data_IF_440696762500
#
_entry.id   IF_440696762500
#
_cell.length_a   1.000
_cell.length_b   1.000
_cell.length_c   1.000
_cell.angle_alpha   90.00
_cell.angle_beta   90.00
_cell.angle_gamma   90.00
#
_symmetry.space_group_name_H-M   'P 1'
#
loop_
_entity.id
_entity.type
_entity.pdbx_description
1 polymer ?
#
# COMPACT_ATOMS: atom_id res chain seq x y z
N UNK A 1 -19.93 28.99 20.89
CA UNK A 1 -18.53 28.09 21.33
C UNK A 1 -19.48 26.93 21.76
N UNK A 2 -19.54 25.87 21.24
CA UNK A 2 -20.50 24.62 21.31
C UNK A 2 -19.08 23.76 21.63
N UNK A 3 -19.28 23.21 23.00
CA UNK A 3 -18.25 22.15 23.60
C UNK A 3 -18.55 20.79 22.64
N UNK A 4 -16.99 20.14 21.94
CA UNK A 4 -16.68 18.81 22.03
C UNK A 4 -17.14 18.03 22.78
N UNK A 5 -17.49 16.92 22.42
CA UNK A 5 -17.73 15.97 23.76
C UNK A 5 -19.18 15.78 24.33
N UNK A 6 -19.89 14.86 23.39
CA UNK A 6 -21.18 13.97 23.88
C UNK A 6 -20.84 12.73 23.29
N UNK A 7 -20.28 11.48 23.96
CA UNK A 7 -20.37 10.35 23.42
C UNK A 7 -20.84 8.99 23.84
N UNK A 8 -22.17 9.35 23.79
CA UNK A 8 -23.43 8.69 24.30
C UNK A 8 -24.00 7.72 22.99
N UNK A 9 -23.53 8.46 21.17
CA UNK A 9 -23.83 7.40 20.25
C UNK A 9 -23.19 6.34 20.02
N UNK A 10 -23.61 5.38 20.85
CA UNK A 10 -22.93 4.15 20.60
C UNK A 10 -23.33 3.30 19.35
N UNK A 11 -24.42 4.17 18.45
CA UNK A 11 -25.20 3.69 17.00
C UNK A 11 -24.22 3.64 15.59
N UNK A 12 -23.40 4.78 16.09
CA UNK A 12 -22.46 4.77 14.87
C UNK A 12 -23.24 6.12 13.89
N UNK A 13 -24.34 6.32 14.47
CA UNK A 13 -25.03 8.13 13.60
C UNK A 13 -23.90 8.71 13.38
N UNK A 14 -23.14 9.40 13.98
CA UNK A 14 -21.72 10.35 14.07
C UNK A 14 -21.11 9.71 12.84
N UNK A 15 -20.51 9.01 12.69
CA UNK A 15 -19.89 8.21 12.02
C UNK A 15 -20.21 8.03 9.93
N UNK A 16 -21.86 7.58 10.04
CA UNK A 16 -22.54 8.17 8.86
C UNK A 16 -22.71 9.19 8.80
N UNK A 17 -23.04 10.05 9.63
CA UNK A 17 -23.36 11.98 9.44
C UNK A 17 -22.06 12.40 8.61
N UNK A 18 -20.77 11.33 9.42
CA UNK A 18 -19.65 12.27 8.67
C UNK A 18 -19.52 11.70 7.30
N UNK A 19 -19.53 9.99 6.76
CA UNK A 19 -19.75 9.83 5.60
C UNK A 19 -20.57 10.36 4.72
N UNK A 20 -21.66 10.58 4.82
CA UNK A 20 -22.41 11.59 4.50
C UNK A 20 -22.35 12.92 3.86
N UNK A 21 -21.57 13.40 5.08
CA UNK A 21 -21.16 15.15 4.72
C UNK A 21 -19.82 14.98 4.11
N UNK A 22 -19.40 14.20 3.65
CA UNK A 22 -18.01 14.13 2.60
C UNK A 22 -18.44 13.75 1.37
N UNK A 23 -19.58 12.84 1.10
CA UNK A 23 -20.21 12.56 -0.05
C UNK A 23 -21.07 14.25 -1.11
N UNK A 24 -21.75 14.81 0.42
CA UNK A 24 -21.67 16.16 -0.20
C UNK A 24 -21.12 17.05 -0.84
N UNK A 25 -19.65 17.01 -0.19
CA UNK A 25 -18.77 18.34 -0.28
C UNK A 25 -18.21 18.01 -1.78
N UNK A 26 -18.18 16.26 -1.81
CA UNK A 26 -17.26 16.05 -3.27
C UNK A 26 -18.37 15.94 -4.00
N UNK A 27 -19.61 16.48 -4.20
CA UNK A 27 -20.92 16.86 -4.80
C UNK A 27 -20.63 18.29 -5.56
N UNK A 28 -20.61 18.85 -4.33
CA UNK A 28 -20.48 20.83 -4.66
C UNK A 28 -18.94 21.19 -5.43
N UNK A 29 -18.46 20.27 -5.06
CA UNK A 29 -16.59 20.55 -5.90
C UNK A 29 -17.24 20.37 -6.88
N UNK A 30 -17.76 19.24 -7.78
CA UNK A 30 -17.94 19.06 -9.23
C UNK A 30 -19.19 19.83 -9.58
N UNK A 31 -19.86 20.51 -8.63
CA UNK A 31 -21.28 21.21 -9.19
C UNK A 31 -20.87 22.65 -9.28
N UNK A 32 -19.81 23.01 -8.51
CA UNK A 32 -18.92 24.54 -9.04
C UNK A 32 -18.24 24.73 -9.76
N UNK A 33 -18.43 24.27 -10.80
CA UNK A 33 -17.32 25.20 -12.05
C UNK A 33 -17.43 26.34 -12.08
N UNK A 34 -16.70 27.05 -10.91
CA UNK A 34 -16.44 28.41 -11.31
C UNK A 34 -14.72 28.40 -11.99
N UNK A 35 -15.15 28.78 -13.00
CA UNK A 35 -14.03 29.52 -13.87
C UNK A 35 -14.54 29.92 -15.47
N UNK A 36 -15.34 30.66 -15.08
CA UNK A 36 -15.88 31.08 -16.08
C UNK A 36 -15.38 32.57 -16.14
N UNK A 37 -14.38 33.06 -17.48
CA UNK A 37 -14.51 34.19 -17.59
C UNK A 37 -13.79 34.56 -19.09
N UNK A 38 -14.84 35.14 -19.96
CA UNK A 38 -14.79 35.73 -20.91
C UNK A 38 -14.12 37.51 -20.51
N UNK A 39 -12.80 38.00 -21.66
CA UNK A 39 -12.95 38.32 -22.90
C UNK A 39 -11.82 38.32 -23.35
N UNK A 40 -11.10 38.45 -24.17
CA UNK A 40 -11.14 39.39 -25.31
C UNK A 40 -9.95 38.56 -27.29
N UNK A 41 -10.15 38.46 -27.46
CA UNK A 41 -10.32 39.20 -29.14
C UNK A 41 -8.46 39.28 -29.43
N UNK A 42 -7.60 38.88 -30.00
CA UNK A 42 -6.16 39.23 -30.98
C UNK A 42 -5.55 38.10 -31.06
N UNK A 43 -5.05 38.04 -32.37
CA UNK A 43 -4.44 37.40 -33.16
C UNK A 43 -3.29 36.34 -33.08
N UNK A 44 -3.12 35.26 -33.96
CA UNK A 44 -1.48 35.14 -34.05
C UNK A 44 -0.88 34.50 -33.36
N UNK A 45 -0.40 33.30 -33.90
CA UNK A 45 1.21 32.62 -33.45
C UNK A 45 1.26 30.87 -33.07
N UNK A 46 1.75 30.44 -33.51
CA UNK A 46 1.90 28.54 -33.69
C UNK A 46 2.75 28.45 -32.36
N UNK A 47 2.58 27.39 -31.97
CA UNK A 47 3.82 26.64 -31.83
C UNK A 47 3.92 26.14 -29.38
N UNK A 48 2.79 25.70 -29.13
CA UNK A 48 3.66 24.76 -27.93
C UNK A 48 2.48 22.94 -27.88
N UNK A 49 4.08 22.48 -27.78
CA UNK A 49 3.53 20.94 -27.80
C UNK A 49 2.75 21.04 -26.38
N UNK A 50 1.60 20.48 -26.10
CA UNK A 50 1.10 20.46 -25.10
C UNK A 50 1.00 18.79 -24.43
N UNK A 51 1.79 19.01 -23.38
CA UNK A 51 1.84 17.45 -22.32
C UNK A 51 -0.01 17.35 -22.16
N UNK A 52 0.30 15.91 -22.54
CA UNK A 52 -0.98 14.98 -22.62
C UNK A 52 -1.51 15.32 -21.33
N UNK A 53 -2.99 15.27 -21.27
CA UNK A 53 -4.11 15.39 -19.91
C UNK A 53 -3.42 14.26 -18.84
N UNK A 54 -3.32 14.38 -17.84
CA UNK A 54 -3.21 12.97 -17.24
C UNK A 54 -4.13 11.61 -17.25
N UNK A 55 -3.97 11.00 -17.90
CA UNK A 55 -4.27 9.50 -18.00
C UNK A 55 -5.00 8.93 -16.95
N UNK A 56 -6.71 9.46 -17.36
CA UNK A 56 -7.56 8.76 -16.35
C UNK A 56 -7.80 7.18 -16.00
N UNK A 57 -6.65 6.50 -15.20
CA UNK A 57 -7.24 5.44 -14.90
C UNK A 57 -8.57 4.99 -14.65
N UNK A 58 -9.31 4.24 -15.11
CA UNK A 58 -10.58 3.57 -14.61
C UNK A 58 -10.80 3.54 -13.36
N UNK A 59 -11.72 4.09 -13.00
CA UNK A 59 -11.84 4.66 -10.96
C UNK A 59 -11.85 3.05 -10.02
N UNK A 60 -10.46 3.32 -9.74
CA UNK A 60 -10.20 2.59 -8.31
C UNK A 60 -10.96 2.12 -7.66
N UNK A 61 -12.21 3.51 -7.25
CA UNK A 61 -13.45 3.67 -6.17
C UNK A 61 -13.73 2.28 -5.59
N UNK A 62 -14.64 1.17 -7.23
CA UNK A 62 -15.06 -0.02 -6.36
C UNK A 62 -14.07 -0.99 -6.18
N UNK A 63 -12.72 -0.83 -5.97
CA UNK A 63 -11.65 -1.77 -5.95
C UNK A 63 -11.27 -1.68 -4.91
N UNK A 64 -10.93 -0.18 -3.97
CA UNK A 64 -10.07 -0.10 -2.92
C UNK A 64 -10.72 -0.55 -1.86
N UNK A 65 -11.89 -0.78 -1.48
CA UNK A 65 -12.98 -1.34 -0.76
C UNK A 65 -12.61 -2.79 -0.62
N UNK A 66 -11.75 -3.17 -1.92
CA UNK A 66 -11.38 -4.77 -2.26
C UNK A 66 -10.43 -5.11 -1.71
N UNK A 67 -9.12 -4.50 -1.76
CA UNK A 67 -7.60 -4.89 -1.53
C UNK A 67 -7.78 -4.78 -0.24
N UNK A 68 -7.92 -4.16 0.99
CA UNK A 68 -7.45 -3.91 2.32
C UNK A 68 -8.69 -5.17 2.49
N UNK A 69 -9.68 -5.59 2.34
CA UNK A 69 -10.83 -6.65 2.53
C UNK A 69 -9.72 -8.12 2.38
N UNK A 70 -8.89 -7.69 1.49
CA UNK A 70 -8.27 -9.32 1.31
C UNK A 70 -6.90 -9.40 1.81
N UNK A 71 -6.75 -8.74 2.86
CA UNK A 71 -5.10 -8.41 3.46
C UNK A 71 -5.86 -9.14 4.73
N UNK A 72 -7.62 -8.57 5.19
CA UNK A 72 -7.19 -9.35 6.25
C UNK A 72 -8.49 -10.80 6.57
N UNK A 73 -8.62 -11.35 5.02
CA UNK A 73 -8.72 -12.69 5.34
C UNK A 73 -7.78 -13.79 5.52
N UNK A 74 -6.63 -13.17 5.65
CA UNK A 74 -5.55 -14.06 5.91
C UNK A 74 -4.42 -13.80 6.63
N UNK A 75 -4.66 -12.32 6.84
CA UNK A 75 -3.52 -11.17 7.48
C UNK A 75 -2.20 -12.06 7.18
N UNK A 76 -2.12 -11.92 5.83
CA UNK A 76 -0.58 -12.33 5.48
C UNK A 76 -0.40 -11.74 3.71
N UNK A 77 0.60 -10.89 3.84
CA UNK A 77 1.23 -10.90 2.34
C UNK A 77 2.60 -11.22 2.06
N UNK A 78 1.87 -12.21 1.33
CA UNK A 78 3.65 -12.43 0.64
C UNK A 78 4.45 -11.75 0.00
N UNK A 79 5.83 -11.29 0.43
CA UNK A 79 6.50 -10.31 -0.35
C UNK A 79 7.33 -11.59 -1.41
N UNK A 80 7.12 -11.72 -2.70
CA UNK A 80 7.80 -12.20 -3.53
C UNK A 80 8.59 -11.25 -4.65
N UNK A 81 9.90 -11.94 -4.88
CA UNK A 81 10.75 -11.77 -5.53
C UNK A 81 11.04 -12.85 -6.53
N UNK A 82 10.83 -11.83 -8.00
CA UNK A 82 10.77 -12.92 -9.14
C UNK A 82 11.88 -12.64 -9.80
N UNK A 83 12.91 -13.73 -10.33
CA UNK A 83 14.53 -13.44 -10.70
C UNK A 83 13.74 -13.35 -12.27
N UNK A 84 12.39 -14.48 -12.51
CA UNK A 84 12.15 -14.92 -14.31
C UNK A 84 10.94 -14.77 -14.40
N UNK A 85 10.15 -14.00 -15.58
CA UNK A 85 8.60 -13.99 -15.58
C UNK A 85 7.77 -14.97 -15.46
N UNK A 86 8.50 -16.30 -16.23
CA UNK A 86 7.72 -17.67 -15.85
C UNK A 86 7.71 -18.31 -15.20
N UNK A 87 8.25 -17.58 -14.02
CA UNK A 87 7.83 -18.10 -12.65
C UNK A 87 6.14 -17.35 -11.87
N UNK A 88 5.86 -16.39 -12.69
CA UNK A 88 5.28 -15.80 -11.96
C UNK A 88 3.83 -16.34 -11.59
N UNK A 89 3.43 -16.92 -12.92
CA UNK A 89 2.27 -17.47 -12.67
C UNK A 89 1.68 -18.65 -12.15
N UNK A 90 2.76 -19.43 -11.86
CA UNK A 90 2.95 -20.48 -11.19
C UNK A 90 3.15 -20.61 -9.31
N UNK A 91 3.82 -19.42 -8.97
CA UNK A 91 3.87 -18.94 -7.59
C UNK A 91 2.42 -18.15 -7.32
N UNK A 92 1.83 -17.27 -8.24
CA UNK A 92 0.44 -17.06 -7.90
C UNK A 92 -0.84 -18.30 -7.50
N UNK A 93 -0.70 -19.21 -9.00
CA UNK A 93 -1.09 -20.57 -8.59
C UNK A 93 -0.83 -21.12 -7.43
N UNK A 94 0.42 -21.10 -6.65
CA UNK A 94 0.71 -22.08 -5.52
C UNK A 94 0.05 -21.09 -4.21
N UNK A 95 0.05 -20.01 -4.28
CA UNK A 95 -0.72 -19.16 -2.89
C UNK A 95 -1.71 -19.35 -3.01
N UNK A 96 -2.32 -18.99 -4.02
CA UNK A 96 -4.12 -19.39 -4.33
C UNK A 96 -4.47 -20.60 -3.72
N UNK A 97 -3.95 -21.89 -4.19
CA UNK A 97 -3.91 -23.07 -3.16
C UNK A 97 -3.41 -23.62 -1.84
N UNK A 98 -2.62 -22.31 -1.34
CA UNK A 98 -2.21 -22.08 -0.09
C UNK A 98 -3.37 -21.44 0.54
N UNK A 99 -3.98 -20.88 0.21
CA UNK A 99 -5.24 -20.16 0.67
C UNK A 99 -5.25 -18.62 0.40
N UNK A 100 -3.92 -17.74 -0.22
CA UNK A 100 -3.51 -16.52 -0.02
C UNK A 100 -3.89 -16.59 -1.44
N UNK A 101 -4.86 -14.90 -1.07
CA UNK A 101 -5.42 -14.63 -2.26
C UNK A 101 -4.95 -13.08 -3.08
N UNK A 102 -3.85 -12.33 -1.71
CA UNK A 102 -2.59 -11.39 -2.04
C UNK A 102 -1.54 -11.34 -1.97
N UNK A 103 -1.01 -10.77 -2.96
CA UNK A 103 0.69 -10.48 -2.73
C UNK A 103 1.34 -9.16 -2.80
N UNK A 104 2.45 -9.10 -1.93
CA UNK A 104 3.38 -7.91 -3.15
C UNK A 104 4.44 -8.51 -3.54
N UNK A 105 4.76 -7.70 -5.15
CA UNK A 105 5.57 -8.12 -6.27
C UNK A 105 6.65 -7.36 -5.84
N UNK A 106 7.36 -7.48 -5.41
CA UNK A 106 8.86 -5.97 -5.36
C UNK A 106 9.44 -6.25 -6.49
N UNK A 107 9.58 -4.85 -6.90
CA UNK A 107 10.26 -4.15 -8.10
C UNK A 107 12.01 -4.18 -7.79
N UNK A 108 12.41 -5.50 -7.77
CA UNK A 108 14.04 -5.46 -7.31
C UNK A 108 14.82 -5.77 -8.68
N UNK A 109 13.82 -7.21 -9.67
CA UNK A 109 14.37 -7.09 -10.54
C UNK A 109 14.14 -6.68 -11.81
N UNK A 110 14.63 -7.03 -13.11
CA UNK A 110 14.75 -6.40 -14.42
C UNK A 110 13.16 -7.16 -15.32
N UNK A 111 12.89 -8.71 -14.31
CA UNK A 111 11.45 -9.43 -14.82
C UNK A 111 10.27 -8.59 -13.90
N UNK A 112 10.54 -8.11 -12.82
CA UNK A 112 9.23 -7.88 -11.73
C UNK A 112 8.20 -7.52 -12.75
N UNK A 113 8.58 -6.06 -13.36
CA UNK A 113 7.12 -5.76 -14.22
C UNK A 113 6.61 -6.46 -15.15
N UNK A 114 6.93 -7.24 -16.09
CA UNK A 114 6.82 -8.38 -17.05
C UNK A 114 5.28 -9.35 -16.18
N UNK A 115 6.47 -9.90 -14.93
CA UNK A 115 6.05 -10.75 -13.78
C UNK A 115 4.23 -10.57 -13.37
N UNK A 116 4.38 -8.78 -12.91
CA UNK A 116 3.29 -8.37 -12.35
C UNK A 116 2.33 -8.19 -13.72
N UNK A 117 2.62 -8.24 -14.81
CA UNK A 117 1.63 -8.20 -15.87
C UNK A 117 1.21 -9.72 -16.30
N UNK A 118 1.99 -10.71 -16.18
CA UNK A 118 1.61 -11.40 -16.44
C UNK A 118 0.50 -12.08 -15.10
N UNK A 119 0.87 -11.89 -13.72
CA UNK A 119 -0.20 -12.05 -12.23
C UNK A 119 -1.62 -11.47 -13.25
N UNK A 120 -1.27 -10.78 -13.27
CA UNK A 120 -2.51 -9.41 -13.41
C UNK A 120 -3.24 -9.83 -14.23
N UNK A 121 -2.73 -10.28 -15.50
CA UNK A 121 -3.33 -10.90 -16.67
C UNK A 121 -3.87 -12.65 -16.43
N UNK A 122 -3.34 -13.73 -16.04
CA UNK A 122 -3.68 -14.89 -15.85
C UNK A 122 -4.20 -15.16 -14.90
N UNK A 123 -3.88 -14.73 -13.70
CA UNK A 123 -4.40 -14.88 -12.21
C UNK A 123 -5.03 -14.10 -11.53
N UNK A 124 -6.33 -13.23 -12.40
CA UNK A 124 -6.96 -12.62 -11.82
C UNK A 124 -7.62 -12.74 -10.10
N UNK A 125 -7.50 -13.67 -9.78
CA UNK A 125 -8.21 -14.41 -8.64
C UNK A 125 -7.14 -13.89 -7.76
N UNK A 126 -5.92 -13.17 -7.85
CA UNK A 126 -4.49 -13.01 -6.93
C UNK A 126 -4.72 -11.44 -7.76
N UNK A 127 -4.98 -10.60 -5.96
CA UNK A 127 -4.49 -9.26 -5.97
C UNK A 127 -3.34 -9.16 -5.64
N UNK A 128 -2.90 -8.91 -7.12
CA UNK A 128 -1.05 -8.85 -7.08
C UNK A 128 -0.75 -7.06 -6.64
N UNK A 129 -0.13 -6.68 -5.49
CA UNK A 129 0.38 -5.34 -5.87
C UNK A 129 1.78 -5.05 -5.76
N UNK A 130 2.34 -3.68 -6.61
CA UNK A 130 3.77 -4.10 -6.30
C UNK A 130 4.41 -3.09 -4.99
N UNK A 131 5.55 -3.83 -4.44
CA UNK A 131 6.22 -3.51 -3.99
C UNK A 131 7.73 -3.03 -4.18
N UNK A 132 8.10 -2.26 -3.40
CA UNK A 132 9.44 -1.66 -3.16
C UNK A 132 9.75 -0.43 -4.63
N UNK A 133 8.24 0.50 -4.83
CA UNK A 133 7.88 1.45 -5.09
C UNK A 133 8.76 2.46 -4.83
N UNK A 134 9.81 3.37 -5.35
CA UNK A 134 10.22 4.17 -5.27
C UNK A 134 10.26 5.56 -5.90
N UNK A 135 9.46 5.73 -7.25
CA UNK A 135 9.92 6.63 -7.79
C UNK A 135 8.13 6.70 -8.62
N UNK A 136 7.30 7.65 -8.77
CA UNK A 136 5.67 7.75 -9.30
C UNK A 136 5.80 7.31 -10.88
N UNK A 137 7.02 7.75 -11.17
CA UNK A 137 7.26 6.91 -12.87
C UNK A 137 7.16 5.08 -12.65
N UNK A 138 7.76 4.64 -11.16
CA UNK A 138 7.56 3.19 -11.24
C UNK A 138 6.41 3.15 -10.35
N UNK A 139 5.10 4.06 -9.76
CA UNK A 139 3.82 3.46 -9.43
C UNK A 139 3.05 3.88 -10.54
N UNK A 140 3.17 4.51 -11.57
CA UNK A 140 2.29 4.74 -13.05
C UNK A 140 2.42 3.55 -13.66
N UNK A 141 3.95 2.71 -14.17
CA UNK A 141 4.38 1.65 -14.63
C UNK A 141 3.80 0.53 -13.93
N UNK A 142 3.91 0.58 -12.66
CA UNK A 142 3.11 -0.81 -12.09
C UNK A 142 1.49 -0.80 -11.84
N UNK A 143 0.94 0.54 -12.22
CA UNK A 143 -0.70 0.47 -12.11
C UNK A 143 -1.22 0.21 -13.64
N UNK A 144 -0.02 0.61 -14.39
CA UNK A 144 -0.54 0.56 -15.91
C UNK A 144 -0.13 -1.44 -16.62
N UNK A 145 0.40 -1.79 -15.41
CA UNK A 145 0.78 -3.47 -15.55
C UNK A 145 -0.22 -4.26 -14.78
N UNK A 146 -0.87 -3.53 -14.09
CA UNK A 146 -2.17 -4.38 -13.36
C UNK A 146 -2.01 -4.16 -12.03
N UNK A 147 -1.28 -3.66 -10.95
CA UNK A 147 -1.17 -3.42 -9.67
C UNK A 147 -2.53 -2.95 -9.04
N UNK A 148 -3.14 -3.80 -8.29
CA UNK A 148 -3.95 -3.47 -7.24
C UNK A 148 -3.80 -2.32 -6.58
N UNK A 149 -2.67 -2.74 -5.77
CA UNK A 149 -1.90 -2.07 -4.81
C UNK A 149 -0.73 -1.55 -5.06
N UNK A 150 -0.14 -0.15 -4.21
CA UNK A 150 1.43 0.03 -4.20
C UNK A 150 1.94 -0.32 -2.44
N UNK A 151 2.86 -0.52 -2.50
CA UNK A 151 4.16 -0.74 -1.23
C UNK A 151 5.45 -0.55 -1.19
N UNK A 152 5.76 0.98 -0.58
CA UNK A 152 6.96 1.80 -0.59
C UNK A 152 7.50 1.04 0.42
N UNK A 153 8.92 1.41 1.03
CA UNK A 153 9.95 1.10 2.07
C UNK A 153 9.42 1.93 2.89
N UNK A 154 9.50 3.18 2.48
CA UNK A 154 9.16 4.13 3.57
C UNK A 154 7.99 4.77 3.30
N UNK A 155 7.74 6.24 3.82
CA UNK A 155 7.23 7.38 3.84
C UNK A 155 8.03 8.29 3.94
N UNK A 156 8.20 9.48 2.57
CA UNK A 156 9.58 10.20 2.89
C UNK A 156 9.01 11.01 3.45
N UNK A 157 9.95 12.07 4.04
CA UNK A 157 9.42 13.01 5.14
C UNK A 157 8.83 14.02 4.38
N UNK A 158 7.68 14.99 4.56
CA UNK A 158 7.12 15.83 3.77
C UNK A 158 7.97 16.94 3.54
N UNK A 159 9.15 17.11 2.71
CA UNK A 159 9.64 18.69 2.36
C UNK A 159 8.64 19.47 2.17
N UNK A 160 8.12 20.21 3.24
CA UNK A 160 7.12 21.64 3.08
C UNK A 160 7.87 22.45 2.20
N UNK A 161 9.05 22.19 1.64
CA UNK A 161 10.02 22.79 0.60
C UNK A 161 9.84 22.15 -0.62
N UNK A 162 9.10 21.89 -1.38
CA UNK A 162 8.63 21.93 -2.83
C UNK A 162 8.03 22.73 -3.90
N UNK A 163 8.13 23.99 -3.76
CA UNK A 163 8.44 25.08 -4.79
C UNK A 163 10.07 25.65 -4.43
N UNK A 164 10.46 25.32 -6.29
CA UNK A 164 11.46 26.22 -6.61
C UNK A 164 12.95 25.32 -6.93
N UNK A 165 12.94 24.09 -7.35
CA UNK A 165 14.13 24.00 -8.10
C UNK A 165 14.01 22.47 -9.18
N UNK A 166 14.47 22.48 -10.67
CA UNK A 166 14.04 21.37 -11.13
C UNK A 166 15.49 20.10 -10.67
N UNK A 167 15.95 20.25 -9.50
CA UNK A 167 16.65 18.86 -9.07
C UNK A 167 15.48 17.83 -8.10
N UNK A 168 15.47 16.95 -9.51
CA UNK A 168 14.56 15.33 -9.72
C UNK A 168 15.70 14.49 -8.65
N UNK A 169 15.30 14.82 -7.39
CA UNK A 169 16.09 13.84 -6.43
C UNK A 169 15.13 12.59 -6.11
N UNK A 170 14.87 11.30 -6.25
CA UNK A 170 14.40 10.16 -6.32
C UNK A 170 14.13 9.59 -5.15
N UNK A 171 13.24 10.67 -4.11
CA UNK A 171 12.87 9.70 -3.49
C UNK A 171 11.63 10.29 -2.86
N UNK A 172 10.93 9.33 -2.00
CA UNK A 172 9.22 8.35 -1.95
C UNK A 172 8.01 9.33 -1.31
N UNK A 173 8.49 10.75 -1.20
CA UNK A 173 7.18 11.19 -0.89
C UNK A 173 6.21 11.19 -2.18
N UNK A 174 7.46 11.57 -3.54
CA UNK A 174 6.17 11.46 -4.67
C UNK A 174 5.65 10.43 -4.89
N UNK A 175 5.80 9.02 -4.54
CA UNK A 175 5.26 8.28 -4.64
C UNK A 175 3.83 8.35 -3.83
N UNK A 176 3.72 8.31 -2.68
CA UNK A 176 2.42 8.21 -2.13
C UNK A 176 1.93 9.74 -2.32
N UNK A 177 1.90 11.01 -2.60
CA UNK A 177 1.15 12.16 -3.43
C UNK A 177 0.82 11.49 -4.63
N UNK A 178 1.56 11.16 -5.57
CA UNK A 178 1.25 10.16 -6.92
C UNK A 178 -0.33 9.39 -6.57
N UNK A 179 -0.11 8.62 -5.50
CA UNK A 179 -0.85 7.20 -5.27
C UNK A 179 -2.12 8.06 -4.71
N UNK A 180 -2.19 9.04 -3.85
CA UNK A 180 -3.38 9.64 -3.37
C UNK A 180 -3.77 10.56 -4.11
N UNK A 181 -3.36 11.00 -5.09
CA UNK A 181 -4.35 11.93 -6.09
C UNK A 181 -5.11 11.47 -7.24
N UNK A 182 -4.76 10.27 -7.06
CA UNK A 182 -5.04 9.05 -8.12
C UNK A 182 -6.23 8.36 -7.49
N UNK A 183 -5.99 8.29 -6.20
CA UNK A 183 -6.81 6.91 -5.76
C UNK A 183 -6.49 6.03 -5.38
N UNK A 184 -5.04 5.48 -5.87
CA UNK A 184 -4.86 4.78 -5.71
C UNK A 184 -4.29 4.00 -4.33
N UNK A 185 -4.45 2.65 -4.32
CA UNK A 185 -4.49 2.35 -3.02
C UNK A 185 -2.89 2.05 -3.08
N UNK A 186 -2.34 2.77 -1.51
CA UNK A 186 -0.99 2.22 -0.89
C UNK A 186 -0.85 2.28 0.23
N UNK A 187 0.27 1.55 0.64
CA UNK A 187 0.36 1.05 2.21
C UNK A 187 1.67 1.26 2.25
N UNK A 188 2.35 2.46 2.73
CA UNK A 188 3.63 3.27 2.76
C UNK A 188 4.54 2.82 3.67
N UNK A 189 5.86 2.41 3.96
CA UNK A 189 6.68 2.17 4.83
C UNK A 189 7.29 2.96 6.18
N UNK A 190 6.68 2.85 7.53
CA UNK A 190 6.89 4.01 8.55
C UNK A 190 8.09 2.94 9.26
N UNK A 191 9.03 3.53 10.33
CA UNK A 191 9.51 3.23 11.78
C UNK A 191 9.65 4.10 12.81
N UNK A 192 9.11 5.08 12.82
CA UNK A 192 8.94 6.53 13.62
C UNK A 192 7.64 7.07 13.73
N UNK A 193 7.75 7.71 14.95
CA UNK A 193 6.66 8.75 15.27
C UNK A 193 6.50 9.67 14.15
N UNK A 194 7.67 10.43 13.68
CA UNK A 194 7.48 11.59 12.94
C UNK A 194 6.58 11.11 11.01
N UNK A 195 7.46 9.55 11.19
CA UNK A 195 6.99 9.35 9.89
C UNK A 195 5.40 8.78 9.73
N UNK A 196 4.89 8.31 10.90
CA UNK A 196 3.56 8.42 11.14
C UNK A 196 2.79 9.05 10.99
N UNK A 197 3.12 10.33 11.77
CA UNK A 197 2.42 11.53 11.79
C UNK A 197 2.58 11.91 10.31
N UNK A 198 3.58 12.30 9.80
CA UNK A 198 3.58 12.56 8.02
C UNK A 198 2.60 11.75 7.64
N UNK A 199 2.62 10.41 7.47
CA UNK A 199 1.26 9.50 6.85
C UNK A 199 -0.23 10.27 7.07
N UNK A 200 -0.28 10.19 7.95
CA UNK A 200 -1.49 10.99 8.83
C UNK A 200 -1.95 12.42 8.44
N UNK A 201 -0.86 13.35 7.88
CA UNK A 201 -1.22 14.60 7.27
C UNK A 201 -1.35 14.25 6.01
N UNK A 202 -1.31 13.39 5.61
CA UNK A 202 -1.84 12.94 4.12
C UNK A 202 -3.64 11.98 3.99
N UNK A 203 -3.94 11.47 5.42
CA UNK A 203 -5.38 10.99 5.54
C UNK A 203 -4.70 9.62 5.20
N UNK A 204 -3.71 8.69 5.57
CA UNK A 204 -3.32 7.23 5.39
C UNK A 204 -3.21 6.80 6.76
N UNK A 205 -4.00 6.04 6.79
CA UNK A 205 -4.06 4.98 8.02
C UNK A 205 -3.34 3.19 7.94
N UNK A 206 -2.98 3.05 6.86
CA UNK A 206 -2.48 1.67 6.61
C UNK A 206 -1.27 1.82 6.40
N UNK A 207 -0.35 1.40 6.98
CA UNK A 207 1.16 1.60 7.06
C UNK A 207 1.85 0.68 7.16
N UNK A 208 3.26 0.01 6.57
CA UNK A 208 4.38 -1.00 6.43
C UNK A 208 5.27 -0.61 8.24
N UNK A 209 4.97 -1.39 8.55
CA UNK A 209 5.77 -1.21 9.80
C UNK A 209 7.46 -2.16 9.31
N UNK A 210 7.90 -1.16 8.46
CA UNK A 210 9.47 -1.96 8.15
C UNK A 210 10.95 -1.15 8.13
N UNK A 211 12.43 -1.36 8.70
CA UNK A 211 12.36 -2.65 8.74
C UNK A 211 11.79 -3.70 10.00
N UNK A 212 10.76 -4.51 10.27
CA UNK A 212 10.62 -4.51 11.11
C UNK A 212 11.18 -5.71 12.66
N UNK A 213 12.19 -6.41 11.91
CA UNK A 213 12.68 -6.84 12.94
C UNK A 213 14.65 -6.12 13.25
N UNK A 214 14.39 -5.29 12.85
CA UNK A 214 16.08 -4.23 12.76
C UNK A 214 15.93 -3.69 14.08
N UNK A 215 16.76 -4.23 14.22
CA UNK A 215 17.26 -2.48 15.33
C UNK A 215 18.12 -1.37 14.89
N UNK A 216 18.06 -0.73 15.58
CA UNK A 216 18.75 0.57 15.60
C UNK A 216 19.96 0.42 16.46
N UNK A 217 21.06 0.97 16.09
CA UNK A 217 22.11 1.36 17.08
C UNK A 217 21.58 2.80 18.23
N UNK A 218 20.67 3.27 18.06
CA UNK A 218 19.84 4.09 18.95
C UNK A 218 18.84 3.92 19.94
N UNK A 219 18.52 2.60 19.21
CA UNK A 219 17.26 2.01 19.54
C UNK A 219 17.30 0.62 20.04
N UNK A 220 17.24 -0.07 21.46
CA UNK A 220 17.91 -1.72 21.58
C UNK A 220 16.10 -1.90 21.67
N UNK A 221 15.10 -1.64 21.08
CA UNK A 221 13.95 -1.97 20.60
C UNK A 221 13.92 -2.20 19.43
N UNK A 222 13.26 -3.35 18.57
CA UNK A 222 12.79 -3.45 17.70
C UNK A 222 11.68 -4.49 17.59
N UNK A 223 11.24 -4.77 16.55
CA UNK A 223 10.08 -5.80 16.23
C UNK A 223 8.88 -5.56 17.26
N UNK A 224 8.13 -6.49 17.36
CA UNK A 224 6.27 -5.77 17.84
C UNK A 224 6.44 -5.61 19.06
N UNK A 225 7.64 -5.19 19.91
CA UNK A 225 8.00 -4.23 21.08
C UNK A 225 7.74 -3.48 21.15
N UNK A 226 8.79 -2.91 19.71
CA UNK A 226 8.78 -1.55 19.35
C UNK A 226 7.43 -1.57 18.43
N UNK A 227 6.78 -1.81 17.87
CA UNK A 227 5.39 -2.02 17.47
C UNK A 227 4.56 -1.54 18.18
N UNK A 228 3.93 -2.29 19.00
CA UNK A 228 3.48 -2.20 20.23
C UNK A 228 3.78 -0.40 20.98
N UNK A 229 4.80 0.00 21.02
CA UNK A 229 5.24 1.19 21.95
C UNK A 229 4.64 2.07 21.20
N UNK A 230 5.10 2.14 19.98
CA UNK A 230 4.32 3.43 18.36
C UNK A 230 2.97 2.71 18.39
N UNK A 231 2.44 2.16 17.94
CA UNK A 231 1.03 1.78 18.11
C UNK A 231 -0.09 2.54 19.39
N UNK A 232 0.84 2.81 20.69
CA UNK A 232 0.00 3.37 21.88
C UNK A 232 -0.39 4.83 21.75
N UNK A 233 0.18 6.00 20.94
CA UNK A 233 -0.22 6.87 20.68
C UNK A 233 -1.02 6.83 19.60
N UNK A 234 -1.19 5.97 18.78
CA UNK A 234 -1.98 6.33 17.19
C UNK A 234 -2.94 4.87 17.14
N UNK A 235 -4.31 5.17 17.88
CA UNK A 235 -4.88 4.20 17.84
C UNK A 235 -5.67 3.87 16.50
N UNK A 236 -6.29 4.66 15.43
CA UNK A 236 -6.66 4.77 14.52
C UNK A 236 -5.45 3.93 12.95
N UNK A 237 -4.29 4.22 13.46
CA UNK A 237 -3.46 3.52 12.84
C UNK A 237 -3.21 1.93 12.87
N UNK A 238 -3.04 1.30 11.29
CA UNK A 238 -2.93 0.17 11.21
C UNK A 238 -1.74 -0.40 10.38
N UNK A 239 -1.03 -1.50 11.29
CA UNK A 239 0.46 -1.68 10.50
C UNK A 239 0.48 -3.22 10.17
N UNK A 240 1.33 -2.93 8.90
CA UNK A 240 1.43 -4.61 8.58
C UNK A 240 3.31 -4.73 8.59
N UNK A 241 3.65 -5.23 9.80
CA UNK A 241 5.22 -5.51 9.71
C UNK A 241 5.82 -6.28 8.83
N UNK A 242 6.87 -6.18 8.54
CA UNK A 242 7.38 -6.65 7.59
C UNK A 242 9.36 -6.40 7.24
N UNK A 243 10.28 -7.93 6.69
CA UNK A 243 10.69 -7.14 7.68
C UNK A 243 11.93 -8.14 8.17
N UNK A 244 12.17 -9.89 8.67
CA UNK A 244 12.21 -10.23 9.79
C UNK A 244 11.42 -11.02 10.49
N UNK A 245 10.37 -11.16 9.60
CA UNK A 245 9.05 -11.48 10.09
C UNK A 245 8.75 -13.00 9.52
N UNK A 246 8.99 -14.17 10.33
CA UNK A 246 8.61 -15.63 10.41
C UNK A 246 7.57 -16.51 10.59
N UNK A 247 7.81 -17.58 10.58
CA UNK A 247 6.12 -17.97 11.15
C UNK A 247 6.52 -18.60 12.65
N UNK A 248 8.05 -18.31 13.24
CA UNK A 248 8.20 -18.51 14.99
C UNK A 248 7.39 -17.34 15.25
N UNK A 249 8.23 -16.06 14.75
CA UNK A 249 7.48 -14.14 15.50
C UNK A 249 6.17 -14.29 14.96
N UNK A 250 5.27 -14.70 13.75
CA UNK A 250 4.06 -14.08 13.38
C UNK A 250 3.15 -14.04 14.83
N UNK A 251 2.49 -15.09 15.87
CA UNK A 251 1.97 -15.03 16.61
C UNK A 251 2.21 -12.94 17.52
N UNK A 252 3.30 -13.20 17.55
CA UNK A 252 3.74 -12.13 18.36
C UNK A 252 3.04 -10.69 18.02
N UNK A 253 2.97 -10.63 16.41
CA UNK A 253 2.70 -9.67 15.75
C UNK A 253 1.16 -9.20 15.66
N UNK A 254 0.88 -10.36 15.43
CA UNK A 254 -0.73 -10.63 15.25
C UNK A 254 -1.86 -10.59 16.42
N UNK A 255 -0.71 -10.51 17.50
CA UNK A 255 -1.85 -10.66 18.56
C UNK A 255 -2.18 -8.93 19.14
N UNK A 256 -1.16 -8.02 18.21
CA UNK A 256 -1.22 -6.81 18.59
C UNK A 256 -3.01 -6.55 17.46
N UNK A 257 -3.83 -5.57 18.45
CA UNK A 257 -4.58 -5.11 17.71
C UNK A 257 -4.51 -3.82 16.94
N UNK A 258 -3.49 -3.52 16.45
CA UNK A 258 -2.90 -2.31 15.55
C UNK A 258 -2.54 -2.74 14.52
N UNK A 259 -2.45 -4.42 14.23
CA UNK A 259 -1.70 -4.80 13.01
C UNK A 259 -2.81 -5.30 12.37
N UNK A 260 -2.78 -5.44 10.76
CA UNK A 260 -4.07 -5.35 10.00
C UNK A 260 -3.66 -7.06 9.26
N UNK A 261 -2.09 -6.96 8.71
CA UNK A 261 -1.53 -8.48 8.07
C UNK A 261 0.23 -8.40 8.91
N UNK A 262 0.57 -9.61 8.56
CA UNK A 262 1.72 -9.64 8.12
C UNK A 262 2.99 -9.70 6.82
N UNK A 263 3.82 -9.07 6.52
CA UNK A 263 4.51 -9.48 5.70
C UNK A 263 5.85 -9.98 5.33
N UNK A 264 6.00 -10.94 4.43
CA UNK A 264 7.24 -11.86 4.32
C UNK A 264 7.28 -12.70 3.21
N UNK A 265 8.52 -13.39 3.60
CA UNK A 265 9.18 -13.71 2.12
C UNK A 265 9.06 -15.48 2.45
N UNK A 266 9.28 -16.14 3.63
CA UNK A 266 8.84 -16.92 3.97
C UNK A 266 7.71 -18.49 3.51
N UNK A 267 6.76 -17.22 3.06
CA UNK A 267 5.82 -18.40 2.60
C UNK A 267 6.31 -18.51 0.82
N UNK A 268 7.22 -17.58 0.39
CA UNK A 268 7.85 -17.77 -1.57
C UNK A 268 9.09 -18.03 -1.13
N UNK A 269 9.90 -19.02 -0.53
CA UNK A 269 11.35 -18.96 -0.50
C UNK A 269 12.39 -18.75 -2.20
N UNK A 270 13.09 -18.04 -2.01
CA UNK A 270 13.63 -17.90 -3.01
C UNK A 270 14.29 -19.15 -3.75
N UNK A 271 14.76 -20.12 -2.85
CA UNK A 271 15.19 -21.62 -3.10
C UNK A 271 13.97 -22.34 -3.77
N UNK A 272 12.87 -22.31 -3.32
CA UNK A 272 11.48 -23.15 -3.50
C UNK A 272 11.52 -22.89 -5.07
N UNK A 273 11.06 -21.18 -5.24
CA UNK A 273 11.09 -20.39 -6.97
C UNK A 273 12.27 -21.19 -7.93
N UNK A 274 13.16 -20.68 -7.18
CA UNK A 274 14.61 -20.99 -8.17
C UNK A 274 14.31 -23.33 -8.65
N UNK A 275 14.17 -23.66 -7.20
CA UNK A 275 13.70 -25.39 -8.12
C UNK A 275 12.69 -25.39 -8.45
N UNK A 276 11.89 -24.59 -8.90
CA UNK A 276 10.24 -24.71 -9.11
C UNK A 276 9.60 -25.69 -8.59
N UNK A 277 9.78 -25.74 -7.23
CA UNK A 277 9.18 -26.33 -5.88
C UNK A 277 7.86 -25.79 -5.76
N UNK A 278 6.69 -25.98 -6.25
CA UNK A 278 5.80 -24.82 -6.35
C UNK A 278 4.59 -25.71 -5.22
N UNK A 279 5.11 -27.05 -4.62
CA UNK A 279 4.12 -27.96 -3.61
C UNK A 279 4.62 -27.25 -2.42
N UNK A 280 6.17 -27.09 -2.50
CA UNK A 280 6.52 -26.57 -1.09
C UNK A 280 5.87 -25.08 -0.87
N UNK A 281 5.60 -24.49 -2.15
CA UNK A 281 5.04 -22.79 -1.51
C UNK A 281 3.96 -22.71 -1.51
N UNK A 282 3.35 -23.74 -1.83
CA UNK A 282 1.55 -23.90 -1.76
C UNK A 282 1.68 -24.52 -0.11
N UNK A 283 2.56 -25.69 0.46
CA UNK A 283 2.63 -26.13 1.82
C UNK A 283 2.94 -24.95 2.93
N UNK A 284 4.28 -24.25 2.51
CA UNK A 284 4.19 -23.37 3.59
C UNK A 284 3.55 -22.05 3.74
N UNK A 285 2.13 -21.69 2.57
CA UNK A 285 1.44 -21.19 2.64
C UNK A 285 0.52 -21.26 3.44
N UNK A 286 0.17 -22.84 3.27
CA UNK A 286 -1.24 -23.36 3.93
C UNK A 286 -0.69 -23.18 5.40
N UNK A 287 0.20 -23.60 5.96
CA UNK A 287 0.99 -23.63 7.10
C UNK A 287 0.82 -22.37 7.99
N UNK A 288 1.63 -21.19 7.04
CA UNK A 288 1.71 -19.91 7.43
C UNK A 288 -0.07 -19.50 7.61
N UNK A 289 -0.81 -19.83 6.87
CA UNK A 289 -2.53 -19.51 7.20
C UNK A 289 -2.82 -19.77 8.40
N UNK A 290 -2.49 -21.16 8.62
CA UNK A 290 -2.88 -21.58 10.05
C UNK A 290 -2.65 -21.23 11.30
N UNK A 291 -1.05 -20.73 10.94
CA UNK A 291 -0.40 -20.23 11.96
C UNK A 291 -0.88 -18.95 12.28
N UNK A 292 -1.71 -18.08 11.16
CA UNK A 292 -2.43 -17.04 10.93
C UNK A 292 -3.68 -17.10 11.92
N UNK A 293 -4.42 -17.56 11.83
CA UNK A 293 -5.60 -18.19 12.00
C UNK A 293 -5.50 -18.35 13.59
N UNK A 294 -4.51 -19.58 14.26
CA UNK A 294 -4.13 -19.69 15.57
C UNK A 294 -3.78 -18.39 16.37
N UNK A 295 -3.05 -17.59 16.09
CA UNK A 295 -2.70 -16.36 15.72
C UNK A 295 -3.70 -14.63 16.79
N UNK A 296 -4.98 -15.25 15.74
CA UNK A 296 -5.89 -14.51 15.66
C UNK A 296 -7.11 -14.11 16.94
#
# INVERSE_FOLDING_TARGET
MARFGDLSDVSGGALRAAEARWAGVTAQLNASGAGGGGVVAGGGGEGASGAAPPQRFAPFHAAAASVFERFGRTRLVPVVSLASPEAAEPVARALLRGGVDVMELVLRTPSAMQALRLIASKVPEMAVGAGTVLSAEQAEQAVAAGASFLVSPGTAAISTHLTTSHHTSSTNPRVVEWATQRGVPIVPGCATASEIEAALELGLTHLKFFPAEARSAAAEIGGAAALKALGGPYKDVRFMPTGGVTQANLPSYLSLPGVFAAGGTWLVPAEAVAKRDWAAVEALTRAAVQAAAEAS
#
